data_IF_252555242872
#
_entry.id   IF_252555242872
#
_cell.length_a   1.000
_cell.length_b   1.000
_cell.length_c   1.000
_cell.angle_alpha   90.00
_cell.angle_beta   90.00
_cell.angle_gamma   90.00
#
_symmetry.space_group_name_H-M   'P 1'
#
loop_
_entity.id
_entity.type
_entity.pdbx_description
1 polymer ?
#
# COMPACT_ATOMS: atom_id res chain seq x y z
N UNK A 1 -13.99 -17.09 5.61
CA UNK A 1 -13.48 -17.60 4.95
C UNK A 1 -13.75 -16.89 3.76
N UNK A 2 -12.90 -16.29 3.04
CA UNK A 2 -12.95 -15.76 1.54
C UNK A 2 -11.75 -15.88 1.23
N UNK A 3 -12.67 -16.97 -0.20
CA UNK A 3 -11.82 -17.90 -1.04
C UNK A 3 -12.01 -19.11 -1.55
N UNK A 4 -11.97 -18.99 -3.33
CA UNK A 4 -12.21 -20.04 -3.92
C UNK A 4 -11.78 -21.23 -3.43
N UNK A 5 -10.58 -21.12 -2.58
CA UNK A 5 -9.45 -22.50 -2.38
C UNK A 5 -10.07 -22.88 -1.43
N UNK A 6 -10.11 -24.43 -1.05
CA UNK A 6 -10.69 -26.16 -0.46
C UNK A 6 -9.17 -26.20 0.70
N UNK A 7 -7.99 -25.54 0.21
CA UNK A 7 -6.77 -25.92 1.04
C UNK A 7 -6.29 -24.60 1.75
N UNK A 8 -6.04 -24.81 3.39
CA UNK A 8 -5.72 -23.63 3.95
C UNK A 8 -4.04 -23.20 3.68
N UNK A 9 -4.26 -22.09 2.87
CA UNK A 9 -2.86 -21.31 2.30
C UNK A 9 -2.79 -20.77 3.78
N UNK A 10 -1.03 -20.42 3.77
CA UNK A 10 -1.04 -19.55 4.82
C UNK A 10 -0.61 -18.19 4.68
N UNK A 11 -1.28 -16.71 5.44
CA UNK A 11 -1.19 -15.92 4.78
C UNK A 11 0.13 -15.06 5.75
N UNK A 12 1.25 -15.65 5.25
CA UNK A 12 2.54 -15.26 5.98
C UNK A 12 3.67 -14.11 4.83
N UNK A 13 2.72 -14.32 3.40
CA UNK A 13 3.57 -13.61 2.48
C UNK A 13 3.44 -12.11 2.84
N UNK A 14 2.56 -11.53 2.69
CA UNK A 14 2.93 -10.03 3.92
C UNK A 14 4.42 -9.79 4.65
N UNK A 15 4.26 -10.85 5.71
CA UNK A 15 5.16 -10.88 6.77
C UNK A 15 6.70 -10.66 6.30
N UNK A 16 7.12 -12.06 5.39
CA UNK A 16 7.80 -12.26 4.53
C UNK A 16 8.69 -11.21 4.01
N UNK A 17 7.70 -10.80 2.99
CA UNK A 17 7.73 -9.43 2.77
C UNK A 17 8.77 -8.17 3.40
N UNK A 18 8.06 -8.11 4.47
CA UNK A 18 8.05 -7.16 5.60
C UNK A 18 9.15 -7.51 5.69
N UNK A 19 9.80 -8.49 6.72
CA UNK A 19 11.06 -9.20 7.17
C UNK A 19 11.81 -8.53 5.66
N UNK A 20 11.98 -9.10 4.69
CA UNK A 20 12.93 -8.17 4.09
C UNK A 20 13.48 -6.90 3.79
N UNK A 21 11.68 -6.04 3.88
CA UNK A 21 12.70 -4.71 3.75
C UNK A 21 13.15 -4.11 5.20
N UNK A 22 12.98 -4.79 6.29
CA UNK A 22 13.69 -4.66 7.40
C UNK A 22 15.00 -5.37 7.39
N UNK A 23 15.57 -6.08 6.95
CA UNK A 23 16.76 -6.35 6.30
C UNK A 23 17.36 -5.77 5.27
N UNK A 24 16.66 -5.49 4.83
CA UNK A 24 17.62 -4.19 3.44
C UNK A 24 17.81 -3.39 4.12
N UNK A 25 16.85 -2.47 5.09
CA UNK A 25 17.02 -1.07 5.61
C UNK A 25 18.31 -0.94 6.78
N UNK A 26 18.09 -2.35 7.01
CA UNK A 26 19.73 -2.42 8.47
C UNK A 26 20.76 -2.96 7.65
N UNK A 27 20.87 -3.01 6.99
CA UNK A 27 21.99 -3.44 5.69
C UNK A 27 22.18 -2.13 5.16
N UNK A 28 21.48 -1.23 4.88
CA UNK A 28 21.91 0.18 4.16
C UNK A 28 21.94 1.48 4.84
N UNK A 29 23.16 2.04 4.39
CA UNK A 29 23.18 3.60 5.04
C UNK A 29 22.08 3.94 4.07
N UNK A 30 20.92 4.55 4.80
CA UNK A 30 19.64 5.12 4.17
C UNK A 30 19.52 6.93 4.72
N UNK A 31 18.21 6.88 3.63
CA UNK A 31 17.85 8.48 4.07
C UNK A 31 16.71 7.97 5.41
N UNK A 32 17.22 8.71 6.38
CA UNK A 32 16.08 8.60 7.78
C UNK A 32 14.81 8.33 7.44
N UNK A 33 13.75 8.75 6.65
CA UNK A 33 13.11 9.24 6.44
C UNK A 33 12.35 7.79 5.85
N UNK A 34 12.92 6.88 4.95
CA UNK A 34 12.64 6.09 4.21
C UNK A 34 12.80 4.57 5.56
N UNK A 35 13.79 4.85 6.28
CA UNK A 35 14.09 3.87 7.24
C UNK A 35 12.83 4.39 8.25
N UNK A 36 12.43 5.35 8.40
CA UNK A 36 11.43 5.67 9.24
C UNK A 36 9.86 4.90 9.00
N UNK A 37 9.80 5.50 7.31
CA UNK A 37 8.32 5.12 6.81
C UNK A 37 8.38 3.19 7.10
N UNK A 38 9.83 2.62 6.85
CA UNK A 38 9.68 1.04 6.69
C UNK A 38 9.26 0.86 8.39
N UNK A 39 10.16 1.31 9.25
CA UNK A 39 10.02 0.60 10.70
C UNK A 39 8.81 1.27 11.47
N UNK A 40 8.31 1.66 11.06
CA UNK A 40 6.48 2.30 11.07
C UNK A 40 5.70 1.24 10.78
N UNK A 41 6.09 0.77 9.69
CA UNK A 41 5.27 0.08 8.87
C UNK A 41 5.18 -1.38 9.55
N UNK A 42 5.60 -1.32 10.82
CA UNK A 42 5.93 -2.79 11.44
C UNK A 42 3.84 -2.95 11.93
N UNK A 43 4.30 -1.88 12.96
CA UNK A 43 2.82 -1.61 12.92
C UNK A 43 1.35 -1.51 12.67
N UNK A 44 1.34 -1.22 10.90
CA UNK A 44 0.49 -1.59 9.81
C UNK A 44 0.47 -3.27 9.33
N UNK A 45 1.49 -3.57 9.29
CA UNK A 45 1.85 -5.18 8.92
C UNK A 45 1.80 -5.91 10.45
N UNK A 46 1.66 -5.40 11.22
CA UNK A 46 1.22 -6.02 12.65
C UNK A 46 -0.40 -6.15 12.71
N UNK A 47 -1.05 -4.97 12.45
CA UNK A 47 -2.18 -5.55 11.81
C UNK A 47 -3.23 -5.77 11.67
N UNK A 48 -2.56 -6.05 10.27
CA UNK A 48 -2.76 -6.90 8.94
C UNK A 48 -3.14 -8.44 9.75
N UNK A 49 -1.63 -8.72 10.20
CA UNK A 49 -1.11 -10.40 10.95
C UNK A 49 -2.45 -10.58 12.03
N UNK A 50 -2.68 -9.79 13.06
CA UNK A 50 -3.88 -9.57 13.28
C UNK A 50 -5.34 -9.90 13.29
N UNK A 51 -5.57 -8.99 12.09
CA UNK A 51 -6.95 -9.07 11.30
C UNK A 51 -7.03 -10.38 10.87
N UNK A 52 -5.88 -11.64 10.09
CA UNK A 52 -6.02 -12.27 9.27
C UNK A 52 -6.49 -13.38 9.94
N UNK A 53 -5.63 -13.41 11.49
CA UNK A 53 -6.37 -14.23 12.73
C UNK A 53 -7.36 -14.09 13.64
N UNK A 54 -7.78 -13.07 13.41
CA UNK A 54 -9.22 -12.64 14.72
C UNK A 54 -10.35 -11.44 14.24
N UNK A 55 -10.17 -11.42 12.88
CA UNK A 55 -11.46 -10.18 11.89
C UNK A 55 -11.64 -9.20 12.99
N UNK A 56 -10.68 -8.31 12.70
CA UNK A 56 -10.75 -7.05 13.64
C UNK A 56 -12.07 -6.02 13.15
N UNK A 57 -13.13 -5.49 14.11
CA UNK A 57 -13.40 -4.32 13.36
C UNK A 57 -13.22 -3.47 12.66
N UNK A 58 -14.11 -3.16 11.42
CA UNK A 58 -13.50 -2.08 10.72
C UNK A 58 -12.79 -0.79 11.29
N UNK A 59 -14.02 -0.58 12.43
CA UNK A 59 -13.42 0.99 13.45
C UNK A 59 -12.22 0.39 13.89
N UNK A 60 -11.77 -0.37 14.64
CA UNK A 60 -10.38 -0.93 15.11
C UNK A 60 -9.10 -0.86 14.12
N UNK A 61 -9.21 -1.75 13.13
CA UNK A 61 -8.63 -1.74 11.74
C UNK A 61 -8.15 -0.19 11.68
N UNK A 62 -8.96 0.87 11.27
CA UNK A 62 -8.80 1.69 11.15
C UNK A 62 -8.40 2.93 11.97
N UNK A 63 -8.27 2.60 13.23
CA UNK A 63 -7.68 3.23 14.30
C UNK A 63 -6.18 2.87 14.47
N UNK A 64 -5.42 1.82 14.13
CA UNK A 64 -4.63 1.45 13.76
C UNK A 64 -3.86 0.95 12.96
N UNK A 65 -4.30 1.83 11.47
CA UNK A 65 -3.57 2.39 10.90
C UNK A 65 -3.56 3.86 11.04
N UNK A 66 -4.67 4.81 11.69
CA UNK A 66 -3.89 6.23 11.61
C UNK A 66 -3.39 6.38 12.36
N UNK A 67 -2.75 5.89 13.61
CA UNK A 67 -1.88 5.84 14.60
C UNK A 67 -0.51 6.17 13.97
N UNK A 68 0.35 4.94 13.58
CA UNK A 68 1.33 5.17 12.72
C UNK A 68 0.85 5.99 11.32
N UNK A 69 0.74 6.29 10.86
CA UNK A 69 0.18 7.17 10.08
C UNK A 69 0.14 9.01 10.19
N UNK A 70 -0.49 9.25 11.78
CA UNK A 70 -0.59 10.21 12.09
C UNK A 70 1.30 10.42 12.68
N UNK A 71 1.86 10.00 13.44
CA UNK A 71 2.82 9.70 13.43
C UNK A 71 3.97 9.96 12.96
N UNK A 72 3.87 9.64 11.32
CA UNK A 72 5.04 9.76 9.94
C UNK A 72 4.68 11.65 9.72
N UNK A 73 3.28 11.49 9.93
CA UNK A 73 2.65 12.73 9.30
C UNK A 73 3.58 14.05 10.14
N UNK A 74 3.26 14.03 11.49
CA UNK A 74 4.10 14.50 12.66
C UNK A 74 6.00 14.86 12.70
N UNK A 75 6.28 13.84 12.38
CA UNK A 75 7.53 13.66 12.06
C UNK A 75 8.12 14.38 10.92
N UNK A 76 7.37 14.57 10.33
CA UNK A 76 7.42 15.82 8.84
C UNK A 76 7.27 14.61 7.47
N UNK A 77 7.30 13.65 7.20
CA UNK A 77 6.49 12.98 6.29
C UNK A 77 5.73 13.80 5.67
N UNK A 78 4.78 14.31 4.95
CA UNK A 78 4.03 15.00 5.20
C UNK A 78 4.08 15.77 3.61
N UNK A 79 3.06 16.36 2.94
CA UNK A 79 2.82 17.35 2.28
C UNK A 79 2.31 18.44 2.53
N UNK A 80 2.78 20.40 2.27
CA UNK A 80 2.09 21.31 2.64
C UNK A 80 1.14 21.40 1.91
N UNK A 81 1.46 21.22 0.13
CA UNK A 81 1.10 21.08 -1.04
C UNK A 81 1.16 20.32 -2.10
N UNK A 82 -0.31 20.28 -3.00
CA UNK A 82 -0.71 19.42 -4.01
C UNK A 82 0.41 19.69 -5.40
N UNK A 83 1.59 20.61 -5.15
CA UNK A 83 1.81 21.17 -6.22
C UNK A 83 2.10 22.06 -7.15
N UNK A 84 2.09 23.00 -8.29
CA UNK A 84 2.16 24.08 -8.47
C UNK A 84 1.67 23.78 -10.31
N UNK A 85 0.26 24.52 -10.41
CA UNK A 85 -0.72 24.58 -11.66
C UNK A 85 -0.67 25.85 -12.40
N UNK A 86 -0.21 25.98 -14.02
CA UNK A 86 0.13 26.41 -14.70
C UNK A 86 -1.24 28.08 -14.61
N UNK A 87 -2.40 27.50 -14.32
CA UNK A 87 -3.64 28.63 -14.41
C UNK A 87 -4.13 28.69 -12.51
N UNK A 88 -3.95 27.60 -11.73
CA UNK A 88 -4.38 27.63 -10.47
C UNK A 88 -3.33 28.26 -9.64
N UNK A 89 -2.04 28.25 -10.00
CA UNK A 89 -1.14 28.58 -8.87
C UNK A 89 -0.94 27.23 -7.99
N UNK A 90 0.27 26.79 -6.76
CA UNK A 90 -0.01 26.70 -6.03
C UNK A 90 -0.91 26.02 -5.08
N UNK A 91 -1.47 24.80 -5.26
CA UNK A 91 -2.61 24.40 -4.13
C UNK A 91 -2.25 23.99 -2.72
N UNK A 92 -2.15 24.74 -1.97
CA UNK A 92 -1.51 24.61 -0.78
C UNK A 92 -2.87 24.30 0.04
N UNK A 93 -2.54 23.03 0.89
CA UNK A 93 -3.70 22.30 1.66
C UNK A 93 -3.71 23.06 3.45
N UNK A 94 -2.70 24.01 3.73
CA UNK A 94 -3.19 24.81 4.66
C UNK A 94 -3.86 23.90 6.21
N UNK A 95 -4.77 24.29 6.85
CA UNK A 95 -5.01 23.30 7.97
C UNK A 95 -5.47 22.37 7.73
N UNK A 96 -6.19 21.50 6.47
CA UNK A 96 -6.59 20.44 5.78
C UNK A 96 -5.18 19.76 5.86
N UNK A 97 -4.03 19.90 5.94
CA UNK A 97 -3.24 18.68 5.13
C UNK A 97 -3.29 17.50 5.98
N UNK A 98 -3.17 17.48 7.75
CA UNK A 98 -3.28 16.46 8.27
C UNK A 98 -4.94 15.85 7.79
N UNK A 99 -6.29 16.25 7.66
CA UNK A 99 -6.82 15.56 7.75
C UNK A 99 -7.33 15.13 6.07
N UNK A 100 -6.75 15.65 5.37
CA UNK A 100 -6.34 14.94 3.85
C UNK A 100 -5.44 13.93 3.83
N UNK A 101 -4.41 13.96 3.88
CA UNK A 101 -3.16 13.12 4.33
C UNK A 101 -3.67 11.79 4.78
N UNK A 102 -4.67 11.62 5.89
CA UNK A 102 -5.01 10.86 6.73
C UNK A 102 -5.85 9.85 5.63
N UNK A 103 -6.77 10.72 4.78
CA UNK A 103 -7.86 10.25 4.03
C UNK A 103 -7.54 9.74 2.83
N UNK A 104 -6.63 10.07 2.34
CA UNK A 104 -5.66 9.85 0.74
C UNK A 104 -5.20 8.71 1.48
N UNK A 105 -4.61 8.47 2.63
CA UNK A 105 -3.57 7.22 3.30
C UNK A 105 -4.23 6.44 3.49
N UNK A 106 -5.29 6.61 3.94
CA UNK A 106 -6.41 5.16 4.54
C UNK A 106 -7.03 5.02 3.17
N UNK A 107 -7.64 5.75 2.25
CA UNK A 107 -8.27 5.24 0.88
C UNK A 107 -7.00 4.02 0.31
N UNK A 108 -5.79 4.55 -0.14
CA UNK A 108 -5.06 4.01 -0.75
C UNK A 108 -4.79 2.51 0.22
N UNK A 109 -4.43 2.26 1.59
CA UNK A 109 -4.51 1.28 2.21
C UNK A 109 -5.90 0.15 1.97
N UNK A 110 -6.79 0.93 2.12
CA UNK A 110 -8.21 0.20 1.77
C UNK A 110 -8.12 0.04 0.48
N UNK A 111 -8.14 0.65 -1.20
CA UNK A 111 -7.96 0.09 -2.07
C UNK A 111 -6.79 -1.06 -2.39
N UNK A 112 -5.74 -1.21 -1.83
CA UNK A 112 -4.80 -2.19 -1.78
C UNK A 112 -5.21 -3.52 -0.96
N UNK A 113 -5.79 -3.48 -0.52
CA UNK A 113 -6.50 -4.22 0.85
C UNK A 113 -7.42 -5.16 0.11
N UNK A 114 -8.26 -4.39 -1.12
CA UNK A 114 -9.65 -4.95 -2.24
C UNK A 114 -9.12 -5.71 -3.37
N UNK A 115 -7.89 -5.22 -3.83
CA UNK A 115 -7.30 -5.49 -4.95
C UNK A 115 -6.36 -6.93 -4.47
N UNK A 116 -6.05 -7.21 -3.73
CA UNK A 116 -5.60 -8.54 -2.77
C UNK A 116 -6.49 -9.85 -2.91
N UNK A 117 -7.46 -9.30 -3.69
CA UNK A 117 -8.74 -10.86 -3.94
C UNK A 117 -8.32 -11.80 -5.45
N UNK A 118 -7.11 -11.65 -6.00
CA UNK A 118 -6.69 -12.38 -7.02
C UNK A 118 -5.03 -12.89 -6.84
N UNK A 119 -4.72 -14.21 -6.88
CA UNK A 119 -3.25 -14.49 -7.21
C UNK A 119 -2.42 -13.23 -7.43
N UNK A 120 -1.65 -12.67 -7.43
CA UNK A 120 -0.26 -11.86 -7.86
C UNK A 120 -1.04 -10.86 -8.17
N UNK A 121 -2.04 -10.23 -8.46
CA UNK A 121 -2.38 -8.81 -8.43
C UNK A 121 -2.00 -7.76 -7.49
N UNK A 122 -1.79 -7.53 -6.63
CA UNK A 122 -1.65 -6.79 -5.59
C UNK A 122 0.16 -6.70 -5.81
N UNK A 123 0.79 -7.80 -5.63
CA UNK A 123 2.48 -8.19 -5.83
C UNK A 123 2.55 -7.07 -7.33
N UNK A 124 2.07 -7.48 -8.63
CA UNK A 124 2.16 -6.91 -9.77
C UNK A 124 2.07 -5.35 -9.98
N UNK A 125 1.26 -5.10 -8.93
CA UNK A 125 0.83 -3.49 -9.05
C UNK A 125 1.54 -2.74 -8.27
N UNK A 126 2.05 -3.57 -6.75
CA UNK A 126 3.61 -3.23 -6.02
C UNK A 126 4.92 -2.88 -7.07
N UNK A 127 5.15 -3.82 -7.72
CA UNK A 127 5.98 -3.96 -8.66
C UNK A 127 6.07 -2.65 -9.54
N UNK A 128 4.90 -2.77 -10.30
CA UNK A 128 4.45 -1.80 -11.43
C UNK A 128 4.76 -0.16 -10.14
N UNK A 129 4.60 -0.09 -9.17
CA UNK A 129 4.78 1.26 -9.13
C UNK A 129 6.35 1.49 -8.34
N UNK A 130 7.31 0.53 -8.03
CA UNK A 130 8.45 0.43 -8.15
C UNK A 130 9.68 0.64 -8.82
N UNK A 131 8.85 -0.25 -9.81
CA UNK A 131 9.86 0.07 -11.00
C UNK A 131 9.42 1.40 -11.78
N UNK A 132 8.30 2.07 -11.58
CA UNK A 132 7.80 3.25 -12.03
C UNK A 132 8.51 3.78 -11.41
N UNK A 133 8.95 4.29 -10.03
CA UNK A 133 9.85 5.25 -9.21
C UNK A 133 10.67 4.91 -9.23
N UNK A 134 11.42 4.02 -9.47
CA UNK A 134 12.61 3.92 -9.80
C UNK A 134 13.36 4.54 -11.26
N UNK A 135 12.09 4.74 -12.16
CA UNK A 135 11.99 5.27 -13.68
C UNK A 135 12.13 7.19 -13.25
N UNK A 136 11.57 7.54 -12.15
CA UNK A 136 11.58 8.96 -11.86
C UNK A 136 12.59 9.50 -11.39
N UNK A 137 13.15 8.73 -10.81
CA UNK A 137 14.66 9.42 -9.48
C UNK A 137 15.84 9.20 -10.32
N UNK A 138 16.85 10.07 -10.09
CA UNK A 138 18.34 10.14 -10.45
C UNK A 138 19.06 9.50 -9.09
N UNK A 139 18.71 9.55 -7.91
CA UNK A 139 19.38 9.38 -6.97
C UNK A 139 19.92 7.62 -6.90
N UNK A 140 21.06 7.45 -6.81
CA UNK A 140 21.55 5.84 -7.03
C UNK A 140 21.31 4.96 -5.98
N UNK A 141 21.54 5.97 -4.84
CA UNK A 141 21.04 5.11 -3.29
C UNK A 141 19.76 4.62 -3.12
N UNK A 142 18.72 5.75 -3.38
CA UNK A 142 17.51 5.42 -3.61
C UNK A 142 17.30 4.15 -4.36
N UNK A 143 17.82 4.43 -5.56
CA UNK A 143 17.32 3.25 -6.51
C UNK A 143 17.93 2.10 -6.14
N UNK A 144 19.28 1.99 -5.83
CA UNK A 144 19.62 0.30 -5.70
C UNK A 144 18.76 0.02 -4.02
N UNK A 145 18.10 0.84 -3.02
CA UNK A 145 17.51 0.14 -2.23
C UNK A 145 15.54 -0.24 -3.03
N UNK A 146 15.31 0.14 -3.88
CA UNK A 146 14.30 0.11 -4.34
C UNK A 146 14.27 -1.07 -5.42
N UNK A 147 15.44 -1.09 -6.06
CA UNK A 147 15.78 -2.98 -6.85
C UNK A 147 16.14 -3.74 -5.73
N UNK A 148 16.11 -3.62 -4.61
CA UNK A 148 16.01 -4.48 -3.38
C UNK A 148 14.72 -4.74 -3.00
N UNK A 149 14.11 -3.75 -3.20
CA UNK A 149 12.69 -4.00 -2.71
C UNK A 149 12.11 -4.84 -3.82
N UNK A 150 12.16 -4.45 -5.25
CA UNK A 150 11.71 -4.95 -6.28
C UNK A 150 12.04 -6.89 -6.30
N UNK A 151 13.16 -6.89 -5.67
CA UNK A 151 13.65 -8.08 -5.62
C UNK A 151 13.17 -9.31 -4.66
N UNK A 152 12.63 -8.38 -3.28
CA UNK A 152 11.80 -9.10 -2.57
C UNK A 152 10.90 -9.26 -3.04
N UNK A 153 9.70 -8.38 -3.86
CA UNK A 153 8.52 -8.42 -3.86
C UNK A 153 8.57 -9.29 -5.16
N UNK A 154 9.43 -9.47 -6.18
CA UNK A 154 9.11 -10.55 -7.33
C UNK A 154 9.22 -11.99 -6.42
N UNK A 155 10.47 -12.16 -5.52
CA UNK A 155 10.58 -13.45 -4.88
C UNK A 155 8.76 -13.51 -4.81
N UNK A 156 8.33 -12.95 -3.93
CA UNK A 156 7.12 -13.26 -2.91
C UNK A 156 5.68 -13.11 -3.99
N UNK A 157 6.17 -12.77 -5.25
CA UNK A 157 4.99 -12.98 -6.14
C UNK A 157 5.46 -14.60 -6.87
N UNK A 158 6.06 -15.12 -6.99
CA UNK A 158 6.96 -16.31 -7.04
C UNK A 158 6.30 -17.28 -6.21
N UNK A 159 6.49 -17.20 -5.36
CA UNK A 159 5.40 -18.01 -4.11
C UNK A 159 3.89 -17.59 -4.08
N UNK A 160 3.67 -16.47 -4.05
CA UNK A 160 2.07 -16.58 -4.13
C UNK A 160 1.59 -17.27 -5.94
N UNK A 161 1.78 -16.79 -6.96
CA UNK A 161 1.42 -17.69 -8.26
C UNK A 161 1.96 -18.94 -8.41
N UNK A 162 2.27 -19.76 -7.29
CA UNK A 162 2.35 -20.86 -7.08
C UNK A 162 1.02 -22.03 -7.02
N UNK A 163 0.98 -23.35 -7.63
CA UNK A 163 -0.16 -24.04 -7.52
C UNK A 163 -0.71 -24.08 -5.99
N UNK A 164 -1.84 -24.34 -5.98
CA UNK A 164 -2.57 -23.95 -4.84
C UNK A 164 -2.17 -25.63 -3.54
N UNK A 165 -1.73 -26.45 -4.49
CA UNK A 165 -1.33 -27.93 -3.79
C UNK A 165 0.35 -27.53 -3.42
N UNK A 166 1.14 -26.87 -3.80
CA UNK A 166 2.20 -26.46 -3.55
C UNK A 166 2.62 -26.38 -1.81
N UNK A 167 3.33 -26.60 -1.30
CA UNK A 167 3.68 -26.25 0.37
C UNK A 167 4.17 -25.13 0.38
N UNK A 168 5.05 -24.27 -0.52
CA UNK A 168 5.35 -23.23 -0.42
C UNK A 168 4.45 -21.94 -0.40
N UNK A 169 3.39 -22.23 -1.48
CA UNK A 169 2.56 -21.14 -1.98
C UNK A 169 2.25 -20.08 -0.75
N UNK A 170 2.37 -19.06 -0.50
CA UNK A 170 2.04 -18.37 0.41
C UNK A 170 0.96 -17.25 -0.16
N UNK A 171 -0.35 -16.53 0.64
CA UNK A 171 -0.42 -15.27 0.38
C UNK A 171 -0.07 -13.92 0.76
N UNK A 172 -0.33 -12.91 0.70
CA UNK A 172 0.41 -11.42 1.07
C UNK A 172 -0.82 -11.41 2.13
N UNK A 173 -1.51 -11.40 2.47
CA UNK A 173 -2.76 -11.67 3.22
C UNK A 173 -3.15 -10.05 3.64
N UNK A 174 -3.86 -9.79 4.61
CA UNK A 174 -4.41 -8.38 5.07
C UNK A 174 -2.79 -7.88 5.65
N UNK A 175 -1.95 -8.35 6.26
CA UNK A 175 -0.62 -7.96 7.03
C UNK A 175 0.40 -7.46 5.71
N UNK A 176 0.18 -8.42 4.37
CA UNK A 176 0.92 -7.72 2.87
C UNK A 176 -0.10 -6.83 2.20
N UNK A 177 -0.76 -6.88 2.62
CA UNK A 177 -1.73 -5.48 1.52
C UNK A 177 -1.55 -4.04 1.95
N UNK A 178 -1.88 -4.16 3.27
CA UNK A 178 -1.80 -3.30 4.31
C UNK A 178 -0.70 -2.29 4.37
N UNK A 179 0.49 -3.43 4.72
CA UNK A 179 1.69 -2.59 4.59
C UNK A 179 2.05 -2.66 3.29
N UNK A 180 1.92 -2.74 1.70
CA UNK A 180 2.24 -2.33 0.84
C UNK A 180 1.18 -0.45 0.94
N UNK A 181 -0.06 -0.62 0.78
CA UNK A 181 -0.48 0.56 0.99
C UNK A 181 -0.16 1.54 1.64
N UNK A 182 -0.10 1.45 2.95
CA UNK A 182 1.23 2.20 3.76
C UNK A 182 2.22 2.79 3.21
N UNK A 183 3.29 1.71 2.87
CA UNK A 183 4.61 2.16 2.17
C UNK A 183 4.26 2.60 0.59
N UNK A 184 3.86 2.57 -0.18
CA UNK A 184 3.62 3.17 -1.63
C UNK A 184 2.33 4.61 -0.78
N UNK A 185 1.98 4.47 -0.30
CA UNK A 185 1.60 6.25 0.08
C UNK A 185 2.64 7.02 1.05
N UNK A 186 3.72 6.34 2.02
CA UNK A 186 4.71 7.38 2.45
C UNK A 186 5.93 7.44 1.53
N UNK A 187 5.96 6.89 0.72
CA UNK A 187 7.27 6.35 -0.27
C UNK A 187 6.76 7.54 -1.06
N UNK A 188 5.62 8.20 -1.88
CA UNK A 188 5.20 8.73 -2.66
C UNK A 188 5.05 10.14 -1.92
N UNK A 189 4.98 10.21 -1.04
CA UNK A 189 5.40 11.19 -0.41
C UNK A 189 7.24 11.71 0.06
N UNK A 190 7.57 11.06 0.58
CA UNK A 190 9.25 11.04 0.82
C UNK A 190 9.54 11.30 -1.10
N UNK A 191 9.27 10.82 -1.55
CA UNK A 191 9.45 11.26 -3.41
C UNK A 191 9.41 12.62 -4.15
N UNK A 192 8.36 13.37 -3.60
CA UNK A 192 7.88 14.43 -3.86
C UNK A 192 8.42 15.62 -2.88
N UNK A 193 8.86 15.44 -1.66
CA UNK A 193 9.61 16.31 -0.65
C UNK A 193 11.09 16.03 -1.12
N UNK A 194 11.62 15.08 -1.54
CA UNK A 194 12.98 14.99 -2.05
C UNK A 194 13.50 15.25 -3.21
N UNK A 195 13.08 14.54 -4.19
CA UNK A 195 13.00 15.18 -5.54
C UNK A 195 12.25 16.03 -6.19
N UNK A 196 11.45 16.73 -5.52
CA UNK A 196 10.58 17.88 -6.19
C UNK A 196 9.62 17.47 -7.48
N UNK A 197 9.26 16.04 -7.59
CA UNK A 197 8.81 15.27 -8.46
C UNK A 197 7.26 15.93 -8.08
N UNK A 198 6.71 16.45 -9.51
CA UNK A 198 4.92 16.89 -9.46
C UNK A 198 4.16 15.99 -9.19
N UNK A 199 3.24 16.17 -8.23
CA UNK A 199 2.39 15.15 -7.31
C UNK A 199 1.25 14.42 -8.33
N UNK A 200 1.36 14.91 -9.43
CA UNK A 200 0.27 14.15 -10.76
C UNK A 200 0.99 13.28 -10.99
N UNK A 201 2.31 13.29 -11.36
CA UNK A 201 3.41 12.34 -11.95
C UNK A 201 3.70 11.01 -11.13
N UNK A 202 3.75 11.04 -9.66
CA UNK A 202 3.55 10.65 -8.87
C UNK A 202 2.62 9.29 -7.98
N UNK A 203 1.26 10.36 -8.34
CA UNK A 203 -0.03 9.56 -8.27
C UNK A 203 -0.37 8.30 -9.79
N UNK A 204 0.18 8.65 -10.55
CA UNK A 204 -0.17 7.93 -11.98
C UNK A 204 -0.51 6.57 -12.17
N UNK A 205 0.45 5.78 -11.11
CA UNK A 205 0.25 4.11 -11.22
C UNK A 205 -0.63 4.04 -10.10
N UNK A 206 -0.94 4.44 -9.02
CA UNK A 206 -2.26 4.59 -7.95
C UNK A 206 -3.70 4.38 -8.41
N UNK A 207 -3.74 5.28 -9.82
CA UNK A 207 -4.59 5.31 -10.05
C UNK A 207 -5.90 4.12 -10.25
N UNK A 208 -5.07 2.94 -10.50
CA UNK A 208 -6.29 1.55 -11.14
C UNK A 208 -6.54 1.18 -9.27
N UNK A 209 -6.34 0.70 -8.29
CA UNK A 209 -6.77 0.07 -6.92
C UNK A 209 -7.73 1.42 -6.40
N UNK A 210 -7.53 2.60 -6.49
CA UNK A 210 -8.90 3.99 -5.80
C UNK A 210 -9.65 4.13 -6.55
N UNK A 211 -9.47 3.78 -8.08
CA UNK A 211 -10.90 4.13 -9.08
C UNK A 211 -11.17 2.43 -8.69
N UNK A 212 -10.92 1.46 -8.40
CA UNK A 212 -11.93 0.24 -8.59
C UNK A 212 -12.87 0.25 -6.71
N UNK A 213 -11.54 0.74 -5.80
CA UNK A 213 -12.43 1.33 -4.82
C UNK A 213 -13.75 2.23 -4.76
N UNK A 214 -13.41 3.38 -5.45
CA UNK A 214 -14.38 4.51 -5.10
C UNK A 214 -15.41 3.95 -5.96
N UNK A 215 -15.40 3.29 -7.20
CA UNK A 215 -16.14 2.81 -7.84
C UNK A 215 -17.50 2.03 -7.38
N UNK A 216 -16.67 1.14 -6.44
CA UNK A 216 -17.31 -0.05 -5.48
C UNK A 216 -18.07 0.71 -4.59
N UNK A 217 -17.55 2.00 -4.04
CA UNK A 217 -17.92 2.17 -2.69
C UNK A 217 -18.75 3.26 -2.77
N UNK A 218 -18.91 3.64 -4.42
CA UNK A 218 -20.19 5.07 -4.53
C UNK A 218 -21.25 3.95 -4.96
N UNK A 219 -21.04 2.72 -5.67
CA UNK A 219 -21.89 1.80 -6.70
C UNK A 219 -22.75 1.28 -5.28
N UNK A 220 -22.51 1.14 -4.21
CA UNK A 220 -22.86 0.69 -2.74
C UNK A 220 -23.36 1.13 -1.87
N UNK A 221 -23.07 2.74 -1.84
CA UNK A 221 -23.79 3.85 -1.41
C UNK A 221 -25.27 4.23 -2.24
N UNK A 222 -24.90 4.24 -3.49
CA UNK A 222 -26.22 4.37 -4.26
C UNK A 222 -27.27 3.28 -4.07
N UNK A 223 -27.06 2.23 -4.35
CA UNK A 223 -27.86 0.93 -3.96
C UNK A 223 -27.89 0.97 -2.23
N UNK A 224 -27.91 1.47 -1.57
CA UNK A 224 -28.10 1.75 0.21
C UNK A 224 -27.61 0.34 0.24
N UNK A 225 -26.59 -0.31 0.10
CA UNK A 225 -25.58 -1.70 0.62
C UNK A 225 -24.35 -0.92 1.76
N UNK A 226 -24.09 -1.68 2.66
CA UNK A 226 -22.69 -1.54 3.33
C UNK A 226 -21.83 -1.31 2.79
N UNK A 227 -20.73 -0.35 2.82
CA UNK A 227 -19.53 -0.02 2.29
C UNK A 227 -18.52 -1.57 2.84
N UNK A 228 -18.56 -1.96 4.09
CA UNK A 228 -18.08 -2.81 4.78
C UNK A 228 -18.51 -4.21 4.47
N UNK A 229 -19.11 -4.47 3.71
CA UNK A 229 -19.63 -5.96 3.49
C UNK A 229 -18.66 -6.95 2.25
N UNK A 230 -18.42 -7.73 2.38
CA UNK A 230 -17.60 -8.17 1.51
C UNK A 230 -18.61 -8.33 0.10
N UNK A 231 -18.42 -8.05 -1.18
CA UNK A 231 -19.15 -8.36 -1.80
C UNK A 231 -18.18 -8.66 -3.68
N UNK A 232 -18.75 -9.54 -4.66
CA UNK A 232 -18.19 -10.10 -5.94
C UNK A 232 -18.14 -9.03 -6.79
N UNK A 233 -18.23 -7.47 -6.65
CA UNK A 233 -18.89 -6.84 -7.55
C UNK A 233 -17.42 -6.07 -7.81
N UNK A 234 -16.57 -6.54 -7.32
CA UNK A 234 -15.03 -5.36 -7.75
C UNK A 234 -14.99 -5.98 -9.26
N UNK A 235 -14.10 -5.01 -10.32
CA UNK A 235 -13.58 -4.95 -11.28
C UNK A 235 -12.68 -6.81 -11.91
N UNK A 236 -11.86 -6.85 -10.85
CA UNK A 236 -11.76 -7.89 -10.89
C UNK A 236 -11.86 -9.31 -10.84
N UNK A 237 -13.28 -9.59 -10.54
CA UNK A 237 -14.43 -10.28 -10.23
C UNK A 237 -15.41 -10.44 -11.01
N UNK A 238 -15.72 -9.34 -12.03
CA UNK A 238 -16.32 -9.44 -13.38
C UNK A 238 -15.61 -9.68 -14.49
N UNK A 239 -14.19 -9.71 -14.58
CA UNK A 239 -13.50 -10.20 -15.58
C UNK A 239 -12.64 -11.51 -15.03
N UNK A 240 -12.79 -12.11 -13.96
CA UNK A 240 -12.49 -13.63 -13.82
C UNK A 240 -13.82 -14.76 -14.14
#
# INVERSE_FOLDING_TARGET
KRGIHRTQTINTGGLILYLFFLITISLSELNFNIELIVSIGFFVCLTGFIDDRINLNPSSKIILIIIPSTYLILNGISISDLGQYEYLGKLELGKFKIPFLLLAIGLLINATNYIDGIDGLLLIFFLSCLMYYIFLIDDIETINLLKFFVMASFLNLILNLLPSKNKFKVFSGDSGSLFIGFFISFMTIELYNSFNIHPTILIWPLWYPVYDFLFVSINRIINKKSIFKPDNTHLHHVIS
#
